data_IF_804606344738
#
_entry.id   IF_804606344738
#
_cell.length_a   1.000
_cell.length_b   1.000
_cell.length_c   1.000
_cell.angle_alpha   90.00
_cell.angle_beta   90.00
_cell.angle_gamma   90.00
#
_symmetry.space_group_name_H-M   'P 1'
#
loop_
_entity.id
_entity.type
_entity.pdbx_description
1 polymer ?
#
# COMPACT_ATOMS: atom_id res chain seq x y z
N UNK A 1 -6.40 3.19 18.82
CA UNK A 1 -5.86 3.97 18.17
C UNK A 1 -7.27 4.78 17.02
N UNK A 2 -7.95 5.75 17.57
CA UNK A 2 -9.20 6.18 16.88
C UNK A 2 -8.49 6.99 15.54
N UNK A 3 -8.09 6.40 14.42
CA UNK A 3 -8.00 7.08 13.17
C UNK A 3 -9.09 7.83 12.73
N UNK A 4 -9.84 8.78 13.39
CA UNK A 4 -11.01 9.09 12.62
C UNK A 4 -10.79 10.88 12.85
N UNK A 5 -9.57 11.47 13.61
CA UNK A 5 -9.62 12.57 13.83
C UNK A 5 -8.77 13.30 12.39
N UNK A 6 -8.36 12.70 11.78
CA UNK A 6 -7.34 13.35 10.52
C UNK A 6 -7.73 12.89 9.02
N UNK A 7 -8.83 12.33 8.61
CA UNK A 7 -9.19 11.65 7.39
C UNK A 7 -10.30 12.69 6.74
N UNK A 8 -10.16 13.26 5.86
CA UNK A 8 -11.83 13.91 5.63
C UNK A 8 -13.04 12.41 5.51
N UNK A 9 -14.11 12.90 5.92
CA UNK A 9 -15.06 12.18 5.62
C UNK A 9 -15.25 11.57 4.29
N UNK A 10 -15.50 12.38 2.95
CA UNK A 10 -15.62 11.72 1.94
C UNK A 10 -14.41 10.97 1.49
N UNK A 11 -13.38 11.22 1.91
CA UNK A 11 -12.13 9.99 1.66
C UNK A 11 -12.43 9.12 2.73
N UNK A 12 -12.62 8.78 3.67
CA UNK A 12 -13.04 7.47 4.42
C UNK A 12 -14.36 6.14 3.92
N UNK A 13 -15.33 7.25 3.92
CA UNK A 13 -16.55 6.43 2.27
C UNK A 13 -15.89 5.42 1.37
N UNK A 14 -15.01 6.60 0.78
CA UNK A 14 -14.02 6.02 -0.36
C UNK A 14 -13.13 5.10 -0.51
N UNK A 15 -12.31 4.89 0.54
CA UNK A 15 -11.63 4.18 1.08
C UNK A 15 -11.83 2.78 1.62
N UNK A 16 -13.35 2.53 2.11
CA UNK A 16 -14.05 1.53 2.47
C UNK A 16 -14.75 1.17 1.20
N UNK A 17 -15.20 1.56 0.06
CA UNK A 17 -15.54 0.64 -1.04
C UNK A 17 -14.59 0.72 -2.01
N UNK A 18 -13.15 0.99 -1.72
CA UNK A 18 -11.69 0.75 -3.22
C UNK A 18 -11.31 -0.77 -2.26
N UNK A 19 -11.01 -0.50 -1.13
CA UNK A 19 -10.16 -1.72 -0.25
C UNK A 19 -11.00 -2.93 0.01
N UNK A 20 -10.22 -3.76 0.22
CA UNK A 20 -8.76 -4.43 0.20
C UNK A 20 -8.58 -4.06 -1.60
N UNK A 21 -7.74 -3.70 -2.37
CA UNK A 21 -7.29 -3.89 -3.70
C UNK A 21 -6.03 -3.24 -3.73
N UNK A 22 -5.47 -3.47 -5.17
CA UNK A 22 -3.84 -3.24 -5.48
C UNK A 22 -4.07 -1.31 -5.61
N UNK A 23 -4.36 -0.90 -4.80
CA UNK A 23 -4.46 0.79 -4.51
C UNK A 23 -3.61 1.04 -3.27
N UNK A 24 -2.39 2.66 -3.72
CA UNK A 24 -2.27 2.57 -2.25
C UNK A 24 -2.32 3.92 -2.44
N UNK A 25 -2.97 4.58 -1.54
CA UNK A 25 -3.39 5.93 -1.53
C UNK A 25 -2.57 6.59 -0.45
N UNK A 26 -2.28 8.11 -0.78
CA UNK A 26 -1.30 9.02 0.35
C UNK A 26 -2.32 10.13 1.20
N UNK A 27 -2.07 10.17 2.50
CA UNK A 27 -2.52 10.84 3.53
C UNK A 27 -2.15 11.63 4.04
N UNK A 28 -2.41 12.97 4.49
CA UNK A 28 -2.28 13.66 5.16
C UNK A 28 -1.89 13.10 7.28
N UNK A 29 -0.48 12.83 7.52
CA UNK A 29 -0.64 12.58 8.67
C UNK A 29 -1.02 13.21 9.72
N UNK A 30 -1.70 13.30 11.41
CA UNK A 30 -2.03 13.84 11.92
C UNK A 30 -0.42 14.62 12.98
N UNK A 31 -0.70 15.86 13.36
CA UNK A 31 0.79 16.42 13.92
C UNK A 31 1.37 15.42 14.98
N UNK A 32 0.26 14.47 15.85
CA UNK A 32 1.32 13.56 16.88
C UNK A 32 2.08 12.92 15.93
N UNK A 33 1.32 11.90 14.78
CA UNK A 33 2.13 10.70 13.80
C UNK A 33 3.61 11.55 13.15
N UNK A 34 3.45 12.84 12.56
CA UNK A 34 4.39 13.83 12.01
C UNK A 34 5.45 13.86 12.76
N UNK A 35 5.34 14.27 13.86
CA UNK A 35 6.10 14.51 15.03
C UNK A 35 7.39 13.13 15.41
N UNK A 36 6.66 11.85 15.34
CA UNK A 36 7.12 10.69 15.50
C UNK A 36 7.86 10.17 14.42
N UNK A 37 7.13 10.17 13.19
CA UNK A 37 8.16 9.62 11.97
C UNK A 37 8.56 10.79 11.26
N UNK A 38 8.81 12.03 11.58
CA UNK A 38 9.51 12.83 10.73
C UNK A 38 8.57 13.38 9.07
N UNK A 39 7.57 12.97 8.78
CA UNK A 39 6.79 12.88 7.48
C UNK A 39 5.60 13.82 7.66
N UNK A 40 5.57 14.61 6.24
CA UNK A 40 3.66 14.99 6.50
C UNK A 40 2.61 14.18 6.08
N UNK A 41 3.41 13.32 5.37
CA UNK A 41 2.04 12.08 4.34
C UNK A 41 2.77 10.71 4.76
N UNK A 42 1.79 10.02 4.42
CA UNK A 42 1.88 8.26 4.50
C UNK A 42 1.11 8.03 2.90
N UNK A 43 1.99 6.60 2.80
CA UNK A 43 1.79 5.68 1.88
C UNK A 43 0.70 4.30 2.18
N UNK A 44 -0.68 4.24 2.14
CA UNK A 44 -1.01 2.96 3.04
C UNK A 44 -1.64 2.19 1.87
N UNK A 45 -1.70 0.58 2.01
CA UNK A 45 -2.43 0.29 1.04
C UNK A 45 -3.24 -0.87 2.07
N UNK A 46 -4.36 -1.29 1.65
CA UNK A 46 -5.29 -2.74 1.97
C UNK A 46 -4.96 -3.67 0.73
N UNK A 47 -4.07 -4.28 0.85
CA UNK A 47 -3.85 -5.43 -0.37
C UNK A 47 -4.62 -6.71 -0.45
N UNK A 48 -4.99 -6.84 -1.52
CA UNK A 48 -6.54 -8.37 -2.03
C UNK A 48 -5.29 -9.26 -2.38
N UNK A 49 -5.09 -10.11 -0.91
CA UNK A 49 -4.34 -11.05 -0.72
C UNK A 49 -4.58 -12.05 0.79
N UNK A 50 -4.86 -13.06 0.76
CA UNK A 50 -5.64 -13.86 1.48
C UNK A 50 -4.39 -13.91 2.80
N UNK A 51 -2.96 -14.43 2.42
CA UNK A 51 -2.67 -14.08 3.67
C UNK A 51 -1.96 -12.92 3.93
N UNK A 52 -1.75 -11.94 2.83
CA UNK A 52 -1.50 -10.56 4.17
C UNK A 52 -2.70 -10.20 4.77
N UNK A 53 -3.94 -10.51 4.15
CA UNK A 53 -4.68 -10.20 5.44
C UNK A 53 -4.97 -10.62 6.55
N UNK A 54 -4.58 -12.16 6.31
CA UNK A 54 -4.25 -12.80 7.54
C UNK A 54 -3.18 -12.44 8.61
N UNK A 55 -2.39 -12.37 8.00
CA UNK A 55 -0.96 -11.79 8.71
C UNK A 55 -1.37 -10.34 9.67
N UNK A 56 -1.84 -9.56 8.73
CA UNK A 56 -1.69 -7.89 8.97
C UNK A 56 -3.36 -8.49 10.47
N UNK A 57 -3.98 -8.99 10.54
CA UNK A 57 -5.28 -9.66 11.67
C UNK A 57 -4.50 -9.94 13.14
N UNK A 58 -3.68 -11.25 12.33
CA UNK A 58 -2.61 -11.73 13.56
C UNK A 58 -1.83 -10.69 14.65
N UNK A 59 -0.99 -10.14 13.64
CA UNK A 59 -0.54 -9.35 14.15
C UNK A 59 -0.78 -7.75 14.79
N UNK A 60 -2.20 -7.30 14.48
CA UNK A 60 -2.99 -6.12 14.76
C UNK A 60 -2.32 -5.10 14.47
N UNK A 61 -1.29 -4.85 13.50
CA UNK A 61 -0.60 -3.46 13.32
C UNK A 61 -0.23 -3.24 11.95
N UNK A 62 0.15 -2.43 11.30
CA UNK A 62 0.46 -1.85 9.91
C UNK A 62 2.08 -2.39 9.68
N UNK A 63 2.24 -2.95 8.75
CA UNK A 63 3.68 -2.90 8.49
C UNK A 63 4.38 -2.09 7.25
N UNK A 64 5.44 -2.12 7.82
CA UNK A 64 6.22 -1.16 6.87
C UNK A 64 6.23 -2.18 5.56
N UNK A 65 6.38 -2.01 4.18
CA UNK A 65 6.36 -2.74 3.30
C UNK A 65 7.70 -1.54 1.98
N UNK A 66 8.13 -2.36 1.00
CA UNK A 66 8.91 -1.82 0.12
C UNK A 66 9.10 -3.04 -1.04
N UNK A 67 9.57 -2.37 -2.17
CA UNK A 67 10.18 -3.31 -3.02
C UNK A 67 11.13 -4.31 -2.36
N UNK A 68 10.84 -5.43 -3.62
CA UNK A 68 12.49 -6.47 -3.45
C UNK A 68 13.44 -5.77 -4.32
N UNK A 69 14.12 -4.58 -4.06
CA UNK A 69 15.39 -4.27 -5.06
C UNK A 69 16.51 -3.61 -3.84
N UNK A 70 17.54 -3.00 -4.65
CA UNK A 70 18.59 -2.40 -4.28
C UNK A 70 18.37 -0.97 -4.67
N UNK A 71 18.70 0.23 -4.12
CA UNK A 71 18.36 1.04 -4.23
C UNK A 71 18.81 1.52 -6.08
N UNK A 72 17.80 2.20 -7.21
CA UNK A 72 18.14 2.26 -7.90
C UNK A 72 18.03 1.13 -9.41
N UNK A 73 17.83 0.20 -8.79
CA UNK A 73 17.69 -1.21 -9.37
C UNK A 73 15.57 -1.42 -9.48
N UNK A 74 15.72 -1.87 -10.56
CA UNK A 74 14.61 -2.62 -11.22
C UNK A 74 13.97 -3.90 -9.76
N UNK A 75 12.33 -3.89 -9.43
CA UNK A 75 12.12 -4.93 -8.27
C UNK A 75 12.02 -5.92 -8.83
N UNK A 76 12.65 -7.01 -8.13
CA UNK A 76 12.46 -8.67 -8.51
C UNK A 76 11.06 -9.37 -8.19
N UNK A 77 11.11 -9.79 -9.06
CA UNK A 77 9.86 -10.59 -9.20
C UNK A 77 10.02 -12.15 -9.07
N UNK A 78 11.13 -12.70 -9.49
CA UNK A 78 11.73 -13.83 -9.77
C UNK A 78 11.48 -14.41 -8.30
N UNK A 79 10.83 -15.69 -7.85
CA UNK A 79 11.56 -16.09 -6.50
C UNK A 79 12.78 -16.84 -6.31
N UNK A 80 13.15 -17.10 -7.28
CA UNK A 80 14.73 -17.82 -7.40
C UNK A 80 15.60 -16.91 -7.10
N UNK A 81 15.11 -15.63 -7.99
CA UNK A 81 16.71 -14.22 -7.41
C UNK A 81 16.27 -14.09 -6.45
N UNK A 82 14.97 -13.56 -5.99
CA UNK A 82 14.82 -13.02 -4.64
C UNK A 82 15.52 -13.99 -3.33
N UNK A 83 15.65 -15.46 -3.57
CA UNK A 83 15.74 -16.30 -2.44
C UNK A 83 17.50 -16.28 -3.15
N UNK A 84 18.03 -16.29 -3.89
CA UNK A 84 19.29 -16.58 -4.09
C UNK A 84 19.98 -14.98 -3.88
N UNK A 85 19.46 -13.57 -3.72
CA UNK A 85 19.83 -12.28 -3.07
C UNK A 85 19.51 -12.04 -2.50
N UNK A 86 18.64 -12.53 -1.84
CA UNK A 86 17.79 -12.10 -0.19
C UNK A 86 17.56 -13.23 0.89
N UNK A 87 18.07 -14.25 0.77
CA UNK A 87 17.69 -15.46 2.10
C UNK A 87 18.79 -15.54 3.01
N UNK A 88 20.22 -14.89 3.39
CA UNK A 88 20.54 -14.46 4.27
C UNK A 88 20.61 -13.29 4.76
N UNK A 89 19.76 -12.50 4.51
CA UNK A 89 19.13 -10.90 4.65
C UNK A 89 18.34 -11.18 5.07
N UNK A 90 17.13 -11.95 4.98
CA UNK A 90 15.93 -11.55 5.85
C UNK A 90 15.60 -13.01 6.86
N UNK A 91 14.86 -12.84 7.92
CA UNK A 91 14.26 -13.65 8.60
C UNK A 91 13.52 -14.66 7.63
N UNK A 92 12.63 -14.68 6.67
CA UNK A 92 11.80 -15.24 6.24
C UNK A 92 11.42 -14.69 4.83
N UNK A 93 11.24 -15.59 3.90
CA UNK A 93 10.83 -15.52 2.31
C UNK A 93 9.46 -16.40 2.70
N UNK A 94 7.98 -15.13 2.13
CA UNK A 94 6.58 -16.61 1.88
C UNK A 94 6.15 -15.92 0.35
N UNK A 95 6.08 -17.18 0.04
CA UNK A 95 5.77 -16.70 -1.92
C UNK A 95 4.25 -17.36 -1.83
N UNK A 96 3.94 -17.31 -3.62
CA UNK A 96 2.74 -18.27 -3.56
C UNK A 96 3.39 -19.00 -4.83
N UNK A 97 3.19 -19.73 -5.14
CA UNK A 97 3.60 -19.88 -6.33
C UNK A 97 2.77 -20.06 -7.58
N UNK A 98 1.29 -19.65 -7.76
CA UNK A 98 1.09 -18.91 -8.84
C UNK A 98 1.60 -17.61 -9.38
N UNK A 99 2.88 -18.12 -10.21
CA UNK A 99 3.10 -16.10 -10.60
C UNK A 99 2.17 -15.75 -12.12
N UNK A 100 1.68 -14.75 -10.98
CA UNK A 100 0.76 -14.30 -11.81
C UNK A 100 1.60 -12.61 -12.28
N UNK A 101 1.69 -12.10 -13.48
CA UNK A 101 2.01 -10.68 -13.39
C UNK A 101 1.60 -9.82 -12.32
N UNK A 102 2.26 -9.36 -11.77
CA UNK A 102 2.28 -8.23 -10.59
C UNK A 102 2.28 -7.30 -11.29
N UNK A 103 1.34 -6.47 -12.00
CA UNK A 103 1.16 -5.07 -12.48
C UNK A 103 1.14 -4.29 -10.90
N UNK A 104 1.92 -3.25 -10.99
CA UNK A 104 2.06 -2.85 -9.60
C UNK A 104 0.87 -1.90 -9.24
N UNK A 105 0.88 -1.58 -7.90
CA UNK A 105 -0.44 -0.82 -7.51
C UNK A 105 -0.76 0.74 -8.34
N UNK A 106 -1.99 0.97 -7.96
CA UNK A 106 -2.31 2.41 -8.47
C UNK A 106 -2.15 3.45 -7.52
N UNK A 107 -1.16 4.36 -7.41
CA UNK A 107 -1.23 5.45 -6.45
C UNK A 107 -2.03 6.12 -6.40
N UNK A 108 -2.97 7.01 -5.37
CA UNK A 108 -3.90 8.07 -5.73
C UNK A 108 -3.32 9.18 -4.12
N UNK A 109 -2.96 10.29 -4.14
CA UNK A 109 -3.05 11.18 -3.48
C UNK A 109 -4.80 12.00 -3.02
N UNK A 110 -4.73 11.66 -1.42
CA UNK A 110 -5.89 12.06 -0.91
C UNK A 110 -5.27 13.25 0.19
N UNK A 111 -4.49 13.92 -0.23
CA UNK A 111 -3.81 14.66 0.86
C UNK A 111 -4.90 16.50 0.52
N UNK A 112 -5.25 16.38 -0.71
CA UNK A 112 -6.23 17.15 -0.81
C UNK A 112 -8.15 17.05 -0.84
N UNK A 113 -8.69 17.89 -1.34
CA UNK A 113 -10.26 17.28 -0.75
C UNK A 113 -10.36 16.55 -2.46
N UNK A 114 -9.64 16.38 -3.50
CA UNK A 114 -10.16 15.87 -4.57
C UNK A 114 -9.00 14.91 -4.87
N UNK A 115 -9.21 13.19 -5.15
CA UNK A 115 -8.52 12.55 -5.29
C UNK A 115 -7.73 12.96 -6.80
N UNK A 116 -6.53 12.93 -6.93
CA UNK A 116 -5.20 12.71 -7.70
C UNK A 116 -4.32 12.06 -8.28
N UNK A 117 -3.94 11.26 -9.09
CA UNK A 117 -3.84 10.31 -9.87
C UNK A 117 -1.81 10.87 -9.59
N UNK A 118 -1.20 9.75 -9.15
CA UNK A 118 0.39 9.40 -9.09
C UNK A 118 0.71 8.80 -9.57
N UNK A 119 0.64 7.19 -9.66
CA UNK A 119 0.94 6.72 -10.98
C UNK A 119 -0.30 5.43 -11.33
N UNK A 120 -0.59 5.43 -12.50
CA UNK A 120 -1.46 4.34 -12.99
C UNK A 120 -0.78 2.87 -12.59
N UNK A 121 -1.21 2.13 -12.21
CA UNK A 121 -1.26 0.77 -12.04
C UNK A 121 -2.18 -0.59 -12.49
N UNK A 122 -2.35 -1.54 -11.76
CA UNK A 122 -3.64 -2.25 -12.36
C UNK A 122 -4.51 -1.87 -12.72
N UNK A 123 -5.66 -0.72 -11.57
CA UNK A 123 -6.76 -0.48 -11.37
C UNK A 123 -6.38 0.77 -12.50
N UNK A 124 -7.34 1.32 -13.30
CA UNK A 124 -7.59 2.49 -14.02
C UNK A 124 -7.87 3.83 -12.86
N UNK A 125 -7.65 4.89 -12.90
CA UNK A 125 -7.60 5.97 -12.12
C UNK A 125 -9.43 6.50 -12.07
N UNK A 126 -9.64 6.50 -13.44
CA UNK A 126 -11.02 6.57 -13.78
C UNK A 126 -12.44 5.63 -13.65
N UNK A 127 -12.03 4.21 -13.05
CA UNK A 127 -12.59 3.80 -12.58
C UNK A 127 -12.68 4.05 -11.16
N UNK A 128 -11.57 4.31 -10.18
CA UNK A 128 -11.15 4.56 -8.97
C UNK A 128 -12.17 6.29 -8.70
N UNK A 129 -12.44 6.84 -9.63
CA UNK A 129 -13.29 7.82 -9.63
C UNK A 129 -14.72 7.51 -9.01
N UNK A 130 -15.41 6.83 -10.07
CA UNK A 130 -16.57 6.59 -9.78
C UNK A 130 -17.19 6.30 -8.43
N UNK A 131 -16.07 5.86 -7.45
CA UNK A 131 -16.75 5.28 -5.96
C UNK A 131 -16.61 6.63 -5.17
N UNK A 132 -15.63 7.93 -5.59
CA UNK A 132 -15.75 9.18 -5.28
C UNK A 132 -16.92 9.71 -5.61
N UNK A 133 -17.70 10.17 -4.76
CA UNK A 133 -19.15 10.74 -4.34
C UNK A 133 -18.94 12.05 -3.27
#
# INVERSE_FOLDING_TARGET
>A
MNYNDSIYEPHFDFLQKIWPAPVTVILNLNERTKNIIKQDTIAVRIPQNDFCLKLLKEISRPLISTSINRSGENPLNQIDQIVNHYLQEVDAIFFNAETTEHKSSTIIDLTSKQPKLVREGSIKFVELLNYFS
#
